data_IF_331499868512
#
_entry.id   IF_331499868512
#
_cell.length_a   1.000
_cell.length_b   1.000
_cell.length_c   1.000
_cell.angle_alpha   90.00
_cell.angle_beta   90.00
_cell.angle_gamma   90.00
#
_symmetry.space_group_name_H-M   'P 1'
#
loop_
_entity.id
_entity.type
_entity.pdbx_description
1 polymer ?
#
# COMPACT_ATOMS: atom_id res chain seq x y z
N UNK A 1 5.46 7.45 -16.75
CA UNK A 1 4.41 6.11 -17.34
C UNK A 1 2.69 7.18 -17.43
N UNK A 2 1.89 6.97 -18.29
CA UNK A 2 0.88 7.09 -18.11
C UNK A 2 -0.39 5.62 -18.00
N UNK A 3 -0.84 5.52 -17.05
CA UNK A 3 -1.73 3.84 -16.99
C UNK A 3 -2.73 4.35 -17.74
N UNK A 4 -3.30 2.88 -18.44
CA UNK A 4 -4.49 3.22 -19.05
C UNK A 4 -5.85 3.66 -18.53
N UNK A 5 -7.01 3.92 -18.97
CA UNK A 5 -8.34 4.92 -18.02
C UNK A 5 -8.99 3.99 -18.14
N UNK A 6 -9.39 3.47 -16.80
CA UNK A 6 -10.37 2.63 -16.26
C UNK A 6 -11.40 3.51 -15.67
N UNK A 7 -12.61 3.00 -15.90
CA UNK A 7 -13.87 4.03 -15.60
C UNK A 7 -14.38 3.36 -14.20
N UNK A 8 -14.29 4.67 -13.30
CA UNK A 8 -14.66 4.97 -11.70
C UNK A 8 -15.61 3.61 -11.29
N UNK A 9 -16.58 3.71 -12.31
CA UNK A 9 -17.51 2.27 -11.53
C UNK A 9 -16.65 1.10 -11.65
N UNK A 10 -16.17 0.57 -13.12
CA UNK A 10 -15.75 -0.59 -13.05
C UNK A 10 -14.77 -1.00 -11.87
N UNK A 11 -13.56 0.52 -11.38
CA UNK A 11 -12.91 0.11 -10.45
C UNK A 11 -13.82 0.17 -8.67
N UNK A 12 -14.82 0.73 -8.87
CA UNK A 12 -15.47 0.30 -7.57
C UNK A 12 -16.26 -0.83 -7.14
N UNK A 13 -16.45 -1.22 -8.72
CA UNK A 13 -16.99 -2.57 -8.40
C UNK A 13 -16.04 -3.63 -8.19
N UNK A 14 -14.90 -3.54 -9.00
CA UNK A 14 -14.07 -4.64 -8.92
C UNK A 14 -13.29 -4.72 -7.13
N UNK A 15 -13.40 -3.27 -6.88
CA UNK A 15 -12.91 -3.61 -5.08
C UNK A 15 -14.43 -4.05 -4.27
N UNK A 16 -15.31 -3.78 -4.33
CA UNK A 16 -16.35 -3.94 -3.75
C UNK A 16 -16.88 -5.55 -3.83
N UNK A 17 -15.99 -6.17 -5.18
CA UNK A 17 -16.38 -7.75 -5.05
C UNK A 17 -14.67 -8.60 -4.89
N UNK A 18 -13.71 -7.48 -4.89
CA UNK A 18 -12.62 -8.07 -4.29
C UNK A 18 -12.63 -8.31 -2.60
N UNK A 19 -13.09 -6.92 -2.10
CA UNK A 19 -12.85 -7.70 0.17
C UNK A 19 -14.08 -8.74 0.05
N UNK A 20 -15.22 -9.27 -0.43
CA UNK A 20 -15.67 -10.10 0.41
C UNK A 20 -14.84 -11.24 -0.75
N UNK A 21 -14.41 -11.31 -1.54
CA UNK A 21 -14.30 -12.57 -2.18
C UNK A 21 -12.63 -12.98 -1.53
N UNK A 22 -12.09 -12.10 -0.96
CA UNK A 22 -10.84 -12.35 0.23
C UNK A 22 -11.26 -12.31 1.40
N UNK A 23 -11.99 -12.15 1.82
CA UNK A 23 -13.11 -12.57 3.22
C UNK A 23 -13.12 -13.75 3.12
N UNK A 24 -14.31 -14.42 2.02
CA UNK A 24 -14.48 -15.86 2.34
C UNK A 24 -13.28 -16.72 1.33
N UNK A 25 -12.49 -16.42 0.75
CA UNK A 25 -11.96 -17.18 0.12
C UNK A 25 -10.47 -18.34 1.03
N UNK A 26 -9.98 -19.51 0.80
CA UNK A 26 -9.64 -20.31 1.63
C UNK A 26 -7.86 -19.77 1.71
N UNK A 27 -7.90 -18.85 1.54
CA UNK A 27 -6.51 -18.06 1.85
C UNK A 27 -6.60 -17.56 3.06
N UNK A 28 -5.14 -17.90 3.82
CA UNK A 28 -4.83 -17.90 4.89
C UNK A 28 -4.89 -15.95 5.17
N UNK A 29 -4.89 -15.49 6.39
CA UNK A 29 -5.07 -13.92 6.57
C UNK A 29 -4.38 -13.27 6.05
N UNK A 30 -2.94 -13.25 5.98
CA UNK A 30 -1.61 -12.92 5.63
C UNK A 30 -1.49 -12.45 3.90
N UNK A 31 -1.95 -13.54 3.04
CA UNK A 31 -1.64 -13.66 1.78
C UNK A 31 -3.36 -12.49 1.34
N UNK A 32 -4.42 -12.91 2.03
CA UNK A 32 -5.42 -12.10 1.68
C UNK A 32 -5.15 -10.60 2.03
N UNK A 33 -4.68 -10.30 3.64
CA UNK A 33 -4.13 -8.84 3.59
C UNK A 33 -3.26 -8.61 2.35
N UNK A 34 -2.16 -9.06 1.69
CA UNK A 34 -1.56 -8.62 1.43
C UNK A 34 -2.12 -8.21 -0.53
N UNK A 35 -2.92 -9.30 -0.55
CA UNK A 35 -3.81 -8.90 -2.14
C UNK A 35 -4.53 -7.96 -1.82
N UNK A 36 -5.18 -7.68 -0.64
CA UNK A 36 -5.95 -6.42 -0.47
C UNK A 36 -5.46 -5.33 -0.65
N UNK A 37 -4.63 -5.26 -0.09
CA UNK A 37 -3.46 -3.66 0.04
C UNK A 37 -2.95 -3.55 -1.53
N UNK A 38 -2.10 -4.16 -1.97
CA UNK A 38 -1.57 -3.87 -3.17
C UNK A 38 -2.85 -3.85 -4.68
N UNK A 39 -4.26 -5.23 -4.22
CA UNK A 39 -4.69 -4.87 -5.61
C UNK A 39 -6.06 -3.54 -5.67
N UNK A 40 -6.55 -3.09 -4.00
CA UNK A 40 -7.00 -2.26 -3.88
C UNK A 40 -6.08 -0.72 -3.93
N UNK A 41 -4.91 -0.76 -3.60
CA UNK A 41 -4.25 0.25 -3.85
C UNK A 41 -4.16 0.24 -5.50
N UNK A 42 -3.34 -0.39 -6.06
CA UNK A 42 -3.55 -0.41 -7.69
C UNK A 42 -4.72 0.39 -8.24
N UNK A 43 -5.84 -0.12 -8.08
CA UNK A 43 -7.39 0.31 -8.15
C UNK A 43 -7.53 1.59 -7.67
N UNK A 44 -7.40 2.37 -6.57
CA UNK A 44 -7.00 3.55 -6.20
C UNK A 44 -6.11 4.41 -6.97
N UNK A 45 -4.98 4.19 -7.57
CA UNK A 45 -4.06 4.70 -8.06
C UNK A 45 -4.89 4.91 -9.66
N UNK A 46 -5.98 4.58 -10.00
CA UNK A 46 -6.47 4.37 -11.44
C UNK A 46 -7.94 5.39 -11.15
N UNK A 47 -8.22 5.61 -10.09
CA UNK A 47 -9.67 6.82 -9.20
C UNK A 47 -8.80 8.18 -9.61
N UNK A 48 -10.22 9.02 -10.46
CA UNK A 48 -9.53 9.93 -10.06
C UNK A 48 -10.33 11.36 -8.97
N UNK A 49 -9.36 11.53 -8.48
CA UNK A 49 -9.40 12.70 -7.61
C UNK A 49 -10.47 13.43 -7.40
N UNK A 50 -10.93 14.26 -8.59
CA UNK A 50 -11.89 14.74 -8.35
C UNK A 50 -13.24 14.23 -9.21
N UNK A 51 -13.26 13.36 -9.50
CA UNK A 51 -14.42 12.56 -9.83
C UNK A 51 -15.02 12.25 -7.81
N UNK A 52 -16.61 13.06 -7.71
CA UNK A 52 -17.53 12.84 -6.41
C UNK A 52 -17.50 11.34 -6.14
N UNK A 53 -17.96 10.47 -7.44
CA UNK A 53 -18.19 9.28 -7.21
C UNK A 53 -17.15 8.57 -6.80
N UNK A 54 -15.55 8.78 -7.07
CA UNK A 54 -14.88 8.17 -6.62
C UNK A 54 -14.53 8.50 -4.98
N UNK A 55 -14.53 9.94 -4.74
CA UNK A 55 -14.24 9.98 -3.39
C UNK A 55 -14.84 9.84 -2.32
N UNK A 56 -16.39 10.24 -2.88
CA UNK A 56 -16.84 8.90 -1.55
C UNK A 56 -17.25 7.27 -1.74
N UNK A 57 -17.13 6.76 -2.41
CA UNK A 57 -16.76 5.23 -2.52
C UNK A 57 -15.26 5.46 -1.58
N UNK A 58 -14.34 6.12 -1.97
CA UNK A 58 -12.95 5.95 -1.02
C UNK A 58 -13.17 6.28 0.78
N UNK A 59 -13.89 7.95 1.07
CA UNK A 59 -14.63 8.06 2.06
C UNK A 59 -15.43 6.95 2.84
N UNK A 60 -16.45 6.33 2.11
CA UNK A 60 -17.10 5.21 2.55
C UNK A 60 -16.03 4.07 3.07
N UNK A 61 -15.70 3.25 2.75
CA UNK A 61 -14.63 2.23 2.51
C UNK A 61 -13.75 2.14 3.45
N UNK A 62 -12.97 3.79 3.44
CA UNK A 62 -12.41 4.08 4.68
C UNK A 62 -13.22 4.60 5.68
N UNK A 63 -14.16 4.88 5.92
CA UNK A 63 -14.37 5.26 7.27
C UNK A 63 -15.14 4.20 8.21
N UNK A 64 -15.83 3.20 7.22
CA UNK A 64 -16.61 2.00 7.37
C UNK A 64 -15.55 0.60 7.81
N UNK A 65 -14.24 0.60 7.08
CA UNK A 65 -13.00 -0.11 7.23
C UNK A 65 -12.60 0.51 8.73
N UNK A 66 -12.09 1.41 9.33
CA UNK A 66 -12.04 2.04 10.10
C UNK A 66 -12.52 2.09 11.05
N UNK A 67 -13.89 2.04 11.42
CA UNK A 67 -15.20 1.80 12.34
C UNK A 67 -15.28 0.09 12.58
N UNK A 68 -15.05 -0.97 11.73
CA UNK A 68 -14.82 -1.84 12.09
C UNK A 68 -13.76 -2.44 12.98
N UNK A 69 -12.96 -1.89 12.36
CA UNK A 69 -11.34 -1.95 13.15
C UNK A 69 -11.24 -1.66 14.31
N UNK A 70 -11.68 -0.68 15.15
CA UNK A 70 -12.06 0.04 16.12
C UNK A 70 -13.57 0.01 17.34
N UNK A 71 -14.12 -0.24 16.47
CA UNK A 71 -15.39 -0.84 17.23
C UNK A 71 -15.75 -2.40 17.63
N UNK A 72 -15.60 -2.73 18.93
CA UNK A 72 -15.69 -3.79 18.84
C UNK A 72 -16.54 -5.06 18.48
N UNK A 73 -18.13 -4.00 18.29
CA UNK A 73 -19.55 -4.60 18.51
C UNK A 73 -19.81 -4.85 16.96
N UNK A 74 -18.57 -4.67 16.38
CA UNK A 74 -18.30 -4.55 14.67
C UNK A 74 -17.94 -5.84 14.07
N UNK A 75 -18.20 -6.90 12.96
CA UNK A 75 -17.47 -7.66 12.58
C UNK A 75 -16.02 -7.13 12.12
N UNK A 76 -14.94 -7.70 12.13
CA UNK A 76 -14.03 -7.20 11.16
C UNK A 76 -13.30 -8.20 9.83
N UNK A 77 -12.92 -7.77 9.01
CA UNK A 77 -12.43 -8.54 8.17
C UNK A 77 -11.49 -9.45 8.63
N UNK A 78 -11.30 -11.14 7.94
CA UNK A 78 -10.29 -11.75 8.39
C UNK A 78 -9.06 -11.56 8.52
N UNK A 79 -8.84 -10.74 7.72
CA UNK A 79 -7.35 -9.75 7.25
C UNK A 79 -7.02 -8.73 7.96
N UNK A 80 -7.66 -8.13 9.23
CA UNK A 80 -7.43 -6.98 9.51
C UNK A 80 -7.56 -7.08 10.93
N UNK A 81 -6.93 -6.62 12.01
CA UNK A 81 -6.72 -6.73 13.27
C UNK A 81 -7.54 -5.69 14.09
N UNK A 82 -7.67 -6.11 15.12
CA UNK A 82 -8.76 -5.25 16.86
C UNK A 82 -7.40 -4.42 16.40
N UNK A 83 -8.03 -2.91 16.24
CA UNK A 83 -7.65 -1.75 16.55
C UNK A 83 -5.81 -1.59 15.62
N UNK A 84 -6.21 -1.75 14.47
CA UNK A 84 -5.25 -2.41 13.07
C UNK A 84 -4.73 -1.22 12.60
N UNK A 85 -3.81 -0.28 13.34
CA UNK A 85 -3.08 1.03 13.26
C UNK A 85 -2.70 1.00 11.75
N UNK A 86 -1.83 0.03 11.31
CA UNK A 86 -1.69 0.20 9.65
C UNK A 86 -2.24 0.57 8.37
N UNK A 87 -3.78 -0.58 8.74
CA UNK A 87 -4.89 -0.42 8.28
C UNK A 87 -5.72 1.27 8.25
N UNK A 88 -5.24 1.63 9.54
CA UNK A 88 -6.25 2.73 10.13
C UNK A 88 -5.60 4.39 9.12
N UNK A 89 -4.14 3.93 9.46
CA UNK A 89 -2.89 4.62 8.98
C UNK A 89 -3.67 5.05 6.99
N UNK A 90 -3.30 3.88 6.59
CA UNK A 90 -3.03 3.80 4.97
C UNK A 90 -4.61 4.25 4.63
N UNK A 91 -5.78 4.27 5.02
CA UNK A 91 -7.07 4.55 4.86
C UNK A 91 -6.97 6.00 5.02
N UNK A 92 -6.65 6.70 6.13
CA UNK A 92 -6.37 8.06 6.63
C UNK A 92 -5.61 8.71 5.58
N UNK A 93 -4.65 8.15 4.80
CA UNK A 93 -3.72 8.77 3.85
C UNK A 93 -4.27 8.86 2.58
N UNK A 94 -4.68 7.75 2.39
CA UNK A 94 -5.42 7.67 1.06
C UNK A 94 -6.99 8.34 0.86
N UNK A 95 -7.55 8.16 1.99
CA UNK A 95 -8.62 9.72 2.03
C UNK A 95 -7.91 11.30 1.98
N UNK A 96 -6.58 11.33 2.59
CA UNK A 96 -6.29 12.67 3.03
C UNK A 96 -6.05 13.35 1.39
N UNK A 97 -5.26 12.05 0.24
CA UNK A 97 -5.08 12.34 -0.97
C UNK A 97 -5.79 12.90 -1.44
N UNK A 98 -7.25 12.01 -1.29
CA UNK A 98 -8.43 12.30 -2.20
C UNK A 98 -8.91 13.30 -1.88
N UNK A 99 -8.99 14.14 -0.41
CA UNK A 99 -9.39 15.04 0.10
C UNK A 99 -8.66 16.49 -0.23
N UNK A 100 -7.26 16.42 -0.87
CA UNK A 100 -6.63 17.34 -1.64
C UNK A 100 -6.38 17.29 -2.97
N UNK A 101 -7.71 16.43 -4.08
CA UNK A 101 -7.53 15.95 -5.35
C UNK A 101 -6.36 15.54 -6.01
N UNK A 102 -5.18 15.16 -5.35
CA UNK A 102 -4.54 14.74 -5.69
C UNK A 102 -3.80 13.61 -5.95
N UNK A 103 -3.15 13.43 -7.01
CA UNK A 103 -3.10 12.26 -8.06
C UNK A 103 -2.62 10.73 -7.53
N UNK A 104 -3.30 10.00 -7.03
CA UNK A 104 -2.75 8.64 -6.21
C UNK A 104 -1.49 8.24 -6.46
N UNK A 105 -1.18 8.36 -7.70
CA UNK A 105 -0.18 7.94 -8.73
C UNK A 105 0.93 8.33 -7.69
N UNK A 106 1.11 9.52 -7.16
CA UNK A 106 2.41 9.43 -6.17
C UNK A 106 2.43 8.46 -4.69
N UNK A 107 0.97 7.73 -4.91
CA UNK A 107 1.37 7.23 -3.50
C UNK A 107 1.32 5.52 -4.08
N UNK A 108 1.88 5.16 -5.44
CA UNK A 108 2.68 4.04 -5.92
C UNK A 108 3.25 2.75 -4.62
N UNK A 109 4.39 3.51 -4.24
CA UNK A 109 5.46 2.73 -3.47
C UNK A 109 4.60 2.14 -2.04
N UNK A 110 3.68 3.25 -1.69
CA UNK A 110 3.18 2.90 -0.18
C UNK A 110 2.23 1.48 -0.66
N UNK A 111 1.37 1.45 -1.68
CA UNK A 111 0.42 0.60 -2.52
C UNK A 111 1.18 -0.75 -2.15
N UNK A 112 2.23 -0.98 -2.74
CA UNK A 112 3.33 -2.13 -3.38
C UNK A 112 4.25 -2.77 -2.44
N UNK A 113 5.37 -1.70 -1.96
CA UNK A 113 6.24 -1.81 -1.56
C UNK A 113 6.55 -3.02 -0.12
N UNK A 114 5.94 -2.63 0.61
CA UNK A 114 5.23 -3.26 1.59
C UNK A 114 4.61 -4.94 1.76
N UNK A 115 3.68 -4.58 0.96
CA UNK A 115 3.01 -6.34 0.44
C UNK A 115 4.42 -7.07 0.14
N UNK A 116 5.36 -6.29 -1.31
CA UNK A 116 5.97 -6.97 -1.87
C UNK A 116 7.63 -7.58 -1.00
N UNK A 117 7.43 -6.42 0.18
CA UNK A 117 8.65 -6.96 1.06
C UNK A 117 8.36 -8.31 1.86
N UNK A 118 7.20 -8.24 2.81
CA UNK A 118 6.39 -8.99 3.15
C UNK A 118 6.06 -10.63 2.34
N UNK A 119 5.88 -10.68 1.27
CA UNK A 119 5.87 -12.13 0.44
C UNK A 119 7.02 -12.58 0.21
N UNK A 120 7.58 -11.55 -0.37
CA UNK A 120 8.96 -12.12 -0.90
C UNK A 120 9.86 -12.80 0.23
N UNK A 121 10.15 -11.78 1.48
CA UNK A 121 10.53 -12.12 2.32
C UNK A 121 10.29 -13.41 3.33
N UNK A 122 8.95 -13.58 3.46
CA UNK A 122 8.08 -15.18 3.81
C UNK A 122 8.65 -16.46 2.63
N UNK A 123 8.61 -15.91 1.10
CA UNK A 123 8.65 -17.00 -0.13
C UNK A 123 10.38 -17.34 0.21
N UNK A 124 10.85 -16.81 0.70
CA UNK A 124 12.39 -16.86 0.53
C UNK A 124 12.78 -17.69 1.42
N UNK A 125 12.40 -17.02 2.66
CA UNK A 125 12.58 -17.72 4.35
C UNK A 125 12.24 -19.54 3.96
N UNK A 126 10.81 -19.83 3.47
CA UNK A 126 10.61 -20.97 2.92
C UNK A 126 11.45 -22.02 2.03
N UNK A 127 11.84 -20.88 0.93
CA UNK A 127 12.70 -21.63 -0.15
C UNK A 127 13.86 -21.64 -0.16
N UNK A 128 14.69 -21.08 1.23
CA UNK A 128 16.30 -21.42 0.93
C UNK A 128 16.07 -21.93 2.75
N UNK A 129 14.88 -22.44 3.33
CA UNK A 129 15.61 -23.14 4.18
C UNK A 129 15.50 -22.25 5.51
N UNK A 130 15.13 -21.42 5.73
CA UNK A 130 14.95 -20.22 7.28
C UNK A 130 16.79 -19.43 6.70
N UNK A 131 17.51 -19.84 5.98
CA UNK A 131 18.75 -19.10 5.49
C UNK A 131 18.79 -17.69 5.40
N UNK A 132 17.46 -16.71 4.94
CA UNK A 132 17.04 -15.98 4.67
C UNK A 132 17.60 -14.83 5.71
N UNK A 133 18.85 -14.08 6.00
CA UNK A 133 19.64 -13.27 6.73
C UNK A 133 18.46 -12.34 7.57
N UNK A 134 17.81 -12.38 8.40
CA UNK A 134 16.87 -11.13 9.15
C UNK A 134 17.59 -10.18 9.91
N UNK A 135 17.52 -9.30 9.04
CA UNK A 135 18.01 -7.79 9.26
C UNK A 135 17.14 -6.77 11.05
N UNK A 136 16.68 -6.71 11.07
CA UNK A 136 15.63 -6.40 11.92
C UNK A 136 14.37 -6.56 12.32
N UNK A 137 14.01 -7.50 13.70
CA UNK A 137 13.19 -8.49 14.01
C UNK A 137 12.68 -9.58 12.73
N UNK A 138 11.57 -9.33 12.16
CA UNK A 138 11.16 -10.36 10.83
C UNK A 138 11.44 -9.83 9.60
N UNK A 139 11.81 -8.91 9.58
CA UNK A 139 12.29 -8.71 8.57
C UNK A 139 13.50 -9.01 7.53
N UNK A 140 13.81 -9.64 6.62
CA UNK A 140 14.99 -10.21 5.45
C UNK A 140 14.92 -9.44 4.73
N UNK A 141 16.72 -10.09 4.29
CA UNK A 141 17.21 -9.26 3.57
C UNK A 141 16.78 -9.14 1.57
N UNK A 142 16.29 -10.08 1.46
CA UNK A 142 15.24 -10.64 0.18
C UNK A 142 13.96 -9.60 0.76
N UNK A 143 13.42 -9.63 1.54
CA UNK A 143 12.00 -8.80 1.63
C UNK A 143 12.60 -7.29 1.58
N UNK A 144 13.55 -6.65 1.99
CA UNK A 144 14.06 -5.02 2.10
C UNK A 144 14.77 -5.27 0.21
N UNK A 145 15.21 -6.13 -0.21
CA UNK A 145 15.50 -5.94 -1.65
C UNK A 145 14.05 -6.23 -2.80
N UNK A 146 13.31 -6.74 -1.98
CA UNK A 146 11.95 -6.16 -2.71
C UNK A 146 11.31 -5.00 -2.71
N UNK A 147 11.49 -4.42 -1.37
CA UNK A 147 11.17 -3.27 -1.33
C UNK A 147 11.69 -2.22 -1.97
N UNK A 148 13.09 -2.10 -2.09
CA UNK A 148 13.87 -1.30 -2.81
C UNK A 148 13.58 -1.37 -4.42
N UNK A 149 13.08 -2.73 -5.17
CA UNK A 149 13.04 -2.65 -6.42
C UNK A 149 11.65 -2.67 -6.65
N UNK A 150 10.45 -2.85 -5.69
CA UNK A 150 9.51 -2.54 -6.02
C UNK A 150 9.04 -0.95 -6.03
N UNK A 151 9.52 -0.33 -4.75
CA UNK A 151 9.29 1.28 -5.26
C UNK A 151 10.35 1.98 -6.67
N UNK A 152 11.23 1.75 -6.39
CA UNK A 152 11.88 1.45 -7.72
C UNK A 152 11.22 1.72 -9.10
N UNK A 153 10.33 0.66 -9.09
CA UNK A 153 9.28 0.61 -9.98
C UNK A 153 8.08 1.14 -10.00
N UNK A 154 7.78 1.18 -8.69
CA UNK A 154 6.48 2.30 -8.32
C UNK A 154 6.18 3.46 -8.53
N UNK A 155 7.42 4.36 -8.60
CA UNK A 155 7.35 5.36 -8.49
C UNK A 155 6.88 5.89 -9.76
N UNK A 156 5.62 6.84 -9.59
CA UNK A 156 5.29 6.96 -11.48
C UNK A 156 5.17 8.13 -11.94
N UNK A 157 6.16 9.47 -10.67
CA UNK A 157 6.19 10.73 -10.81
C UNK A 157 7.66 10.87 -11.32
N UNK A 158 8.09 11.74 -12.38
CA UNK A 158 9.52 12.20 -13.14
C UNK A 158 10.33 12.57 -12.13
N UNK A 159 11.34 11.54 -12.00
CA UNK A 159 12.68 11.87 -11.25
C UNK A 159 13.81 11.07 -11.54
N UNK A 160 14.87 11.74 -11.56
CA UNK A 160 16.00 11.21 -11.89
C UNK A 160 16.88 9.80 -11.29
N UNK A 161 17.17 9.28 -12.64
CA UNK A 161 17.24 7.46 -11.96
C UNK A 161 18.07 7.80 -10.55
N UNK A 162 19.04 8.60 -10.68
CA UNK A 162 19.54 8.45 -9.28
C UNK A 162 18.53 8.52 -7.61
N UNK A 163 17.70 9.74 -7.82
CA UNK A 163 16.69 10.46 -7.25
C UNK A 163 15.97 9.52 -6.54
N UNK A 164 15.48 8.42 -7.91
CA UNK A 164 14.49 7.30 -7.78
C UNK A 164 15.01 6.17 -6.51
N UNK A 165 16.67 5.97 -6.93
CA UNK A 165 17.29 5.10 -6.17
C UNK A 165 17.52 5.84 -5.00
N UNK A 166 17.70 6.87 -4.64
CA UNK A 166 17.36 7.21 -2.98
C UNK A 166 16.33 7.13 -2.47
N UNK A 167 15.14 7.47 -2.82
CA UNK A 167 13.83 7.59 -2.39
C UNK A 167 13.85 5.86 -2.37
N UNK A 168 13.90 4.86 -3.26
CA UNK A 168 13.83 3.50 -2.90
C UNK A 168 15.15 2.96 -1.90
N UNK A 169 16.11 3.55 -1.77
CA UNK A 169 16.86 3.25 -0.25
C UNK A 169 16.39 3.35 1.01
N UNK A 170 16.10 5.33 0.73
CA UNK A 170 14.97 5.20 1.89
C UNK A 170 13.79 4.26 2.26
N UNK A 171 12.79 4.47 1.38
CA UNK A 171 11.94 3.34 1.36
C UNK A 171 12.44 2.00 2.10
N UNK A 172 13.33 1.25 1.56
CA UNK A 172 14.02 0.65 2.11
C UNK A 172 14.28 0.34 3.68
N UNK A 173 15.15 1.34 3.82
CA UNK A 173 15.66 1.69 5.56
C UNK A 173 14.71 1.79 6.24
N UNK A 174 13.32 2.54 6.15
CA UNK A 174 12.32 3.11 6.99
C UNK A 174 11.61 1.76 6.99
N UNK A 175 10.87 0.59 5.91
CA UNK A 175 10.52 -0.67 5.99
C UNK A 175 11.48 -1.30 6.92
N UNK A 176 12.57 -1.34 7.29
CA UNK A 176 13.08 -2.38 7.90
C UNK A 176 13.07 -1.94 9.45
N UNK A 177 12.35 -1.02 9.77
CA UNK A 177 12.55 0.10 11.07
C UNK A 177 10.73 0.00 11.60
N UNK A 178 10.28 0.39 10.56
CA UNK A 178 8.57 0.67 10.67
C UNK A 178 7.47 -0.08 11.25
N UNK A 179 7.52 -1.28 11.20
CA UNK A 179 7.03 -2.16 11.98
C UNK A 179 5.60 -1.91 11.80
N UNK A 180 4.59 -1.42 12.31
CA UNK A 180 3.21 -1.13 11.90
C UNK A 180 3.08 0.20 11.35
N UNK A 181 3.49 0.81 11.31
CA UNK A 181 3.67 2.34 10.92
C UNK A 181 4.68 2.19 9.74
N UNK A 182 4.88 0.89 8.77
CA UNK A 182 5.68 1.13 7.69
C UNK A 182 4.81 2.36 6.60
N UNK A 183 3.69 1.78 6.45
CA UNK A 183 2.70 2.42 5.78
C UNK A 183 3.43 4.40 5.73
N UNK A 184 3.37 4.67 6.81
CA UNK A 184 3.20 6.02 7.27
C UNK A 184 4.84 6.83 6.64
N UNK A 185 6.00 5.89 7.00
CA UNK A 185 7.14 5.67 6.93
C UNK A 185 7.77 5.94 5.75
N UNK A 186 7.01 5.08 4.91
CA UNK A 186 7.15 4.84 3.14
C UNK A 186 6.26 6.23 2.93
N UNK A 187 5.27 6.55 3.20
CA UNK A 187 4.62 7.77 2.61
C UNK A 187 5.69 8.75 2.89
N UNK A 188 6.39 9.09 4.16
CA UNK A 188 6.75 10.11 4.33
C UNK A 188 7.81 10.24 3.74
N UNK A 189 8.98 9.15 2.90
CA UNK A 189 9.57 8.66 2.38
C UNK A 189 9.25 9.40 0.74
N UNK A 190 8.65 8.83 0.24
CA UNK A 190 8.06 8.68 -1.07
C UNK A 190 7.76 9.80 -0.87
N UNK A 191 7.14 10.79 0.04
CA UNK A 191 6.32 12.19 -0.20
C UNK A 191 7.62 13.17 -0.60
N UNK A 192 8.25 13.31 0.51
CA UNK A 192 9.95 13.77 0.62
C UNK A 192 10.45 13.54 -0.38
N UNK A 193 10.33 12.83 -1.74
CA UNK A 193 10.74 12.65 -2.34
C UNK A 193 10.57 13.38 -3.95
N UNK A 194 9.10 13.46 -3.81
CA UNK A 194 8.32 13.76 -5.15
C UNK A 194 8.29 15.00 -4.72
N UNK A 195 8.75 15.32 -3.19
CA UNK A 195 8.49 17.11 -3.67
C UNK A 195 10.24 17.86 -4.07
N UNK A 196 11.02 16.66 -3.80
CA UNK A 196 12.38 17.07 -4.04
C UNK A 196 12.76 17.01 -5.31
N UNK A 197 12.13 16.01 -6.07
CA UNK A 197 12.19 15.73 -7.31
C UNK A 197 11.31 16.95 -8.18
N UNK A 198 10.87 17.91 -7.48
CA UNK A 198 10.09 19.28 -8.36
C UNK A 198 9.04 19.04 -8.22
N UNK A 199 8.08 18.09 -7.89
CA UNK A 199 6.50 18.33 -7.34
C UNK A 199 5.50 18.81 -9.05
N UNK A 200 6.14 18.59 -9.94
CA UNK A 200 5.57 18.90 -10.97
C UNK A 200 4.99 17.72 -11.48
N UNK A 201 3.94 17.83 -11.12
CA UNK A 201 2.54 17.26 -12.08
C UNK A 201 1.88 17.90 -12.89
#
# INVERSE_FOLDING_TARGET
MSLPQIPTLHLILFITLLLPLLEFSPLPPFPSRKLCHSLCGLSIMHLTPSDPLARSFVYLVSTTTICMTWFDSLPNFKFARERDVGITVYLLLVSFWFYMEMDPKVLGPVFFADPAGAVVGKAFDKFIGGRNFKVCGNKSVCGSLAVFGVTYFTIFYECERWERGGISLGAMAVEMVGGEWDNLGLAAIVLAGWKLCGGKS
#
